data_IF_000460367213
#
_entry.id   IF_000460367213
#
_cell.length_a   1.000
_cell.length_b   1.000
_cell.length_c   1.000
_cell.angle_alpha   90.00
_cell.angle_beta   90.00
_cell.angle_gamma   90.00
#
_symmetry.space_group_name_H-M   'P 1'
#
loop_
_entity.id
_entity.type
_entity.pdbx_description
1 polymer ?
#
# COMPACT_ATOMS: atom_id res chain seq x y z
N UNK A 1 -5.04 -2.62 -5.38
CA UNK A 1 -5.96 -2.24 -3.77
C UNK A 1 -6.49 -0.89 -3.96
N UNK A 2 -5.51 0.36 -3.99
CA UNK A 2 -5.75 1.72 -4.66
C UNK A 2 -7.31 2.18 -5.23
N UNK A 3 -6.63 1.34 -6.48
CA UNK A 3 -7.60 1.95 -7.82
C UNK A 3 -9.04 1.44 -7.85
N UNK A 4 -9.39 0.30 -6.91
CA UNK A 4 -10.12 -0.33 -6.62
C UNK A 4 -11.25 0.21 -5.75
N UNK A 5 -10.64 1.11 -4.70
CA UNK A 5 -10.81 1.78 -3.14
C UNK A 5 -11.60 3.06 -3.86
N UNK A 6 -10.73 4.00 -4.96
CA UNK A 6 -10.72 5.17 -5.82
C UNK A 6 -12.44 4.52 -6.36
N UNK A 7 -12.32 3.59 -6.90
CA UNK A 7 -13.71 3.51 -8.27
C UNK A 7 -14.45 3.23 -7.51
N UNK A 8 -14.83 2.63 -6.37
CA UNK A 8 -15.62 2.07 -5.64
C UNK A 8 -16.53 3.89 -4.63
N UNK A 9 -15.31 4.77 -4.24
CA UNK A 9 -15.93 6.24 -4.37
C UNK A 9 -16.26 6.92 -5.30
N UNK A 10 -15.83 6.87 -6.35
CA UNK A 10 -15.89 8.08 -7.40
C UNK A 10 -16.41 7.23 -8.79
N UNK A 11 -16.56 6.12 -9.07
CA UNK A 11 -17.35 5.10 -10.05
C UNK A 11 -16.09 5.60 -11.65
N UNK A 12 -17.12 5.88 -12.77
CA UNK A 12 -16.74 6.15 -14.00
C UNK A 12 -16.54 7.12 -14.14
N UNK A 13 -15.51 8.49 -13.43
CA UNK A 13 -15.42 9.75 -13.66
C UNK A 13 -14.53 10.00 -13.93
N UNK A 14 -14.65 11.03 -15.47
CA UNK A 14 -13.30 11.44 -16.45
C UNK A 14 -12.16 11.55 -16.06
N UNK A 15 -11.87 12.08 -14.46
CA UNK A 15 -10.53 12.34 -14.22
C UNK A 15 -10.15 11.34 -13.33
N UNK A 16 -10.79 9.93 -13.40
CA UNK A 16 -10.25 9.00 -12.74
C UNK A 16 -8.72 8.61 -12.44
N UNK A 17 -8.57 8.58 -13.65
CA UNK A 17 -7.44 7.96 -13.85
C UNK A 17 -6.20 8.97 -13.17
N UNK A 18 -6.61 10.44 -13.38
CA UNK A 18 -5.82 11.38 -12.96
C UNK A 18 -5.70 11.38 -11.45
N UNK A 19 -7.05 11.33 -10.19
CA UNK A 19 -7.47 11.32 -9.33
C UNK A 19 -7.14 10.03 -8.54
N UNK A 20 -6.64 8.64 -9.10
CA UNK A 20 -5.87 7.87 -8.57
C UNK A 20 -4.52 7.58 -8.87
N UNK A 21 -4.03 8.29 -9.91
CA UNK A 21 -2.48 8.68 -9.93
C UNK A 21 -1.88 9.28 -8.80
N UNK A 22 -2.62 10.45 -8.85
CA UNK A 22 -1.85 11.83 -7.78
C UNK A 22 -2.03 10.99 -6.23
N UNK A 23 -3.12 10.28 -5.74
CA UNK A 23 -3.13 9.51 -4.70
C UNK A 23 -2.29 8.49 -4.67
N UNK A 24 -2.08 7.75 -5.76
CA UNK A 24 -0.89 6.80 -5.50
C UNK A 24 0.32 7.18 -5.74
N UNK A 25 0.87 8.37 -6.28
CA UNK A 25 2.24 8.88 -6.30
C UNK A 25 2.90 9.48 -5.21
N UNK A 26 1.51 9.87 -4.16
CA UNK A 26 1.33 10.83 -2.90
C UNK A 26 1.87 8.97 -1.76
N UNK A 27 1.04 7.96 -1.81
CA UNK A 27 0.79 7.09 -0.66
C UNK A 27 1.85 5.99 -1.32
N UNK A 28 2.45 5.98 -2.41
CA UNK A 28 3.66 4.99 -3.03
C UNK A 28 5.54 5.14 -2.01
N UNK A 29 5.75 6.39 -2.14
CA UNK A 29 6.98 6.86 -1.21
C UNK A 29 6.94 6.56 0.01
N UNK A 30 5.90 6.83 0.52
CA UNK A 30 5.41 6.75 2.30
C UNK A 30 5.16 4.91 2.49
N UNK A 31 4.87 4.19 1.66
CA UNK A 31 4.71 2.77 1.69
C UNK A 31 5.94 2.35 1.49
N UNK A 32 7.00 2.62 0.47
CA UNK A 32 8.28 2.44 0.17
C UNK A 32 9.07 2.48 1.61
N UNK A 33 8.78 3.48 1.92
CA UNK A 33 9.96 4.30 3.19
C UNK A 33 9.62 3.11 4.78
N UNK A 34 8.47 2.81 4.63
CA UNK A 34 8.02 1.94 5.67
C UNK A 34 8.36 0.18 5.56
N UNK A 35 8.00 0.02 4.53
CA UNK A 35 8.29 -1.58 3.79
C UNK A 35 10.39 -1.55 3.80
N UNK A 36 10.61 -0.71 3.50
CA UNK A 36 12.40 -0.88 4.23
C UNK A 36 12.70 -0.77 5.46
N UNK A 37 12.15 0.09 6.08
CA UNK A 37 12.31 0.33 7.57
C UNK A 37 11.74 -0.98 8.40
N UNK A 38 10.54 -1.32 8.00
CA UNK A 38 10.18 -2.39 8.95
C UNK A 38 10.66 -3.59 8.35
N UNK A 39 10.37 -4.03 7.21
CA UNK A 39 10.80 -4.83 6.45
C UNK A 39 11.81 -5.93 7.53
N UNK A 40 13.01 -5.41 7.40
CA UNK A 40 13.64 -6.69 8.92
C UNK A 40 13.13 -7.07 9.89
N UNK A 41 12.09 -6.46 10.54
CA UNK A 41 11.88 -6.06 11.99
C UNK A 41 10.52 -7.16 11.83
N UNK A 42 10.09 -7.07 11.15
CA UNK A 42 8.39 -8.12 10.12
C UNK A 42 9.39 -8.94 9.64
N UNK A 43 10.22 -9.25 9.30
CA UNK A 43 10.95 -11.07 9.02
C UNK A 43 11.28 -11.61 9.82
N UNK A 44 11.95 -10.87 10.58
CA UNK A 44 12.29 -11.77 11.95
C UNK A 44 11.21 -11.74 13.07
N UNK A 45 10.18 -10.82 13.31
CA UNK A 45 8.81 -11.38 14.02
C UNK A 45 8.17 -12.59 13.60
N UNK A 46 7.88 -12.33 12.15
CA UNK A 46 7.38 -13.61 11.28
C UNK A 46 8.00 -15.03 11.26
N UNK A 47 9.20 -15.22 11.53
CA UNK A 47 10.33 -16.10 11.79
C UNK A 47 10.22 -16.79 13.15
N UNK A 48 10.30 -15.74 14.59
CA UNK A 48 9.90 -16.12 15.47
C UNK A 48 8.26 -16.71 15.94
N UNK A 49 7.59 -15.94 14.92
CA UNK A 49 6.07 -16.67 15.12
C UNK A 49 6.38 -18.15 14.60
N UNK A 50 6.48 -18.21 13.46
CA UNK A 50 6.40 -20.05 12.78
C UNK A 50 7.41 -20.55 13.42
N UNK A 51 8.48 -20.56 14.11
CA UNK A 51 8.91 -21.71 15.38
C UNK A 51 8.16 -21.82 16.43
N UNK A 52 7.56 -21.00 16.60
CA UNK A 52 6.59 -21.21 17.96
C UNK A 52 4.99 -22.21 17.60
N UNK A 53 4.67 -22.53 16.32
CA UNK A 53 3.40 -23.04 15.42
C UNK A 53 3.86 -24.54 15.47
#
# INVERSE_FOLDING_TARGET
MSAWVTYVNIGTHADFVGMWMHAWLLAWPAAGIIAFISGPFIHKLAHRIAEKI
#
